data_IF_919032251823
#
_entry.id   IF_919032251823
#
_cell.length_a   1.000
_cell.length_b   1.000
_cell.length_c   1.000
_cell.angle_alpha   90.00
_cell.angle_beta   90.00
_cell.angle_gamma   90.00
#
_symmetry.space_group_name_H-M   'P 1'
#
loop_
_entity.id
_entity.type
_entity.pdbx_description
1 polymer ?
#
# COMPACT_ATOMS: atom_id res chain seq x y z
N UNK A 1 -15.11 47.91 20.02
CA UNK A 1 -15.25 47.32 18.24
C UNK A 1 -14.25 47.08 17.71
N UNK A 2 -14.27 45.52 17.26
CA UNK A 2 -13.06 44.74 16.68
C UNK A 2 -13.15 45.50 15.02
N UNK A 3 -12.20 46.93 14.85
CA UNK A 3 -11.86 47.32 13.25
C UNK A 3 -11.55 46.25 12.72
N UNK A 4 -11.70 46.50 11.47
CA UNK A 4 -10.80 45.26 10.53
C UNK A 4 -11.83 43.98 10.65
N UNK A 5 -12.58 43.99 10.18
CA UNK A 5 -13.21 42.70 10.02
C UNK A 5 -13.65 42.44 8.70
N UNK A 6 -12.96 41.15 8.32
CA UNK A 6 -13.08 40.67 6.57
C UNK A 6 -14.20 39.46 6.59
N UNK A 7 -15.59 39.52 6.00
CA UNK A 7 -16.63 38.51 5.97
C UNK A 7 -16.91 37.80 5.18
N UNK A 8 -16.59 36.58 4.81
CA UNK A 8 -17.08 36.18 3.36
C UNK A 8 -17.88 34.73 3.47
N UNK A 9 -19.31 34.57 3.17
CA UNK A 9 -19.80 33.63 3.51
C UNK A 9 -20.44 33.22 2.46
N UNK A 10 -20.87 32.23 1.93
CA UNK A 10 -21.42 31.65 0.87
C UNK A 10 -21.46 32.21 -0.92
N UNK A 11 -20.36 32.52 -1.05
CA UNK A 11 -20.30 32.67 -2.30
C UNK A 11 -19.00 32.49 -3.18
N UNK A 12 -18.84 32.16 -4.26
CA UNK A 12 -17.64 31.57 -5.04
C UNK A 12 -16.85 32.78 -5.54
N UNK A 13 -15.84 33.39 -5.17
CA UNK A 13 -14.99 34.29 -6.36
C UNK A 13 -14.51 33.93 -7.43
N UNK A 14 -14.50 34.04 -8.24
CA UNK A 14 -13.96 33.64 -9.72
C UNK A 14 -12.56 34.51 -10.06
N UNK A 15 -12.67 35.35 -8.66
CA UNK A 15 -11.02 36.29 -8.87
C UNK A 15 -10.31 36.22 -7.55
N UNK A 16 -9.03 36.54 -8.13
CA UNK A 16 -7.59 36.16 -6.71
C UNK A 16 -7.97 37.03 -5.80
N UNK A 17 -7.37 36.58 -4.67
CA UNK A 17 -7.07 37.68 -3.17
C UNK A 17 -5.52 38.24 -3.65
N UNK A 18 -5.75 39.55 -3.99
CA UNK A 18 -4.66 40.97 -3.80
C UNK A 18 -4.09 40.90 -2.54
N UNK A 19 -3.32 40.56 -2.02
CA UNK A 19 -2.54 40.85 -0.73
C UNK A 19 -0.99 41.82 -0.63
N UNK A 20 -1.71 43.08 -1.03
CA UNK A 20 -0.53 44.36 -1.13
C UNK A 20 -0.90 44.68 0.05
N UNK A 21 0.35 44.26 1.39
CA UNK A 21 0.10 44.90 2.46
C UNK A 21 -0.82 45.32 3.39
N UNK A 22 -1.76 44.26 3.24
CA UNK A 22 -3.35 44.01 3.45
C UNK A 22 -3.03 43.86 5.26
N UNK A 23 -3.02 44.30 6.32
CA UNK A 23 -3.01 43.66 7.52
C UNK A 23 -4.38 43.33 7.97
N UNK A 24 -4.39 41.76 7.62
CA UNK A 24 -5.52 41.16 7.32
C UNK A 24 -5.59 40.99 9.86
N UNK A 25 -6.71 41.29 9.85
CA UNK A 25 -7.44 40.92 11.73
C UNK A 25 -7.56 39.74 11.45
N UNK A 26 -6.31 38.89 12.39
CA UNK A 26 -6.66 37.21 12.00
C UNK A 26 -8.29 36.92 12.98
N UNK A 27 -8.29 37.42 13.68
CA UNK A 27 -10.05 37.17 14.75
C UNK A 27 -10.90 37.71 13.61
N UNK A 28 -10.97 38.69 13.33
CA UNK A 28 -12.01 39.53 12.01
C UNK A 28 -12.49 38.80 11.06
N UNK A 29 -11.71 37.96 10.34
CA UNK A 29 -11.57 37.87 9.10
C UNK A 29 -11.86 36.17 8.42
N UNK A 30 -13.08 36.02 8.39
CA UNK A 30 -13.36 34.86 8.14
C UNK A 30 -14.13 34.69 6.83
N UNK A 31 -13.55 33.45 6.23
CA UNK A 31 -14.02 33.23 4.70
C UNK A 31 -13.07 32.02 4.86
N UNK A 32 -13.93 30.84 4.06
CA UNK A 32 -13.52 29.50 3.32
C UNK A 32 -12.51 29.74 2.27
N UNK A 33 -11.61 28.95 2.28
CA UNK A 33 -10.23 28.96 1.60
C UNK A 33 -11.21 28.36 -0.01
N UNK A 34 -11.93 27.68 -0.22
CA UNK A 34 -12.46 27.06 -1.33
C UNK A 34 -13.32 28.41 -2.06
N UNK A 35 -13.61 29.19 -1.28
CA UNK A 35 -14.63 30.09 -1.76
C UNK A 35 -13.82 30.97 -3.17
N UNK A 36 -12.52 30.69 -3.06
CA UNK A 36 -11.76 31.92 -4.00
C UNK A 36 -11.09 30.29 -5.20
N UNK A 37 -11.57 30.80 -6.13
CA UNK A 37 -11.35 29.38 -7.39
C UNK A 37 -9.49 29.53 -7.94
N UNK A 38 -9.25 28.23 -7.85
CA UNK A 38 -7.32 27.98 -8.26
C UNK A 38 -6.08 29.72 -8.18
N UNK A 39 -5.83 29.25 -7.43
CA UNK A 39 -4.82 29.90 -7.04
C UNK A 39 -4.98 30.81 -6.69
N UNK A 40 -5.50 31.15 -5.50
CA UNK A 40 -6.00 31.60 -4.36
C UNK A 40 -5.51 33.37 -4.38
N UNK A 41 -3.97 33.49 -4.27
CA UNK A 41 -3.32 34.21 -3.99
C UNK A 41 -2.67 35.14 -4.93
N UNK A 42 -3.00 36.30 -5.34
CA UNK A 42 -1.76 36.91 -7.05
C UNK A 42 -1.48 38.04 -6.60
N UNK A 43 -0.22 38.18 -6.68
CA UNK A 43 0.95 39.67 -6.90
C UNK A 43 0.63 40.20 -7.85
N UNK A 44 -0.50 41.48 -7.58
CA UNK A 44 -0.25 43.13 -8.87
C UNK A 44 0.75 43.35 -9.08
N UNK A 45 1.19 42.86 -10.58
CA UNK A 45 2.54 43.94 -11.01
C UNK A 45 2.22 45.49 -11.89
N UNK A 46 2.52 46.42 -11.37
CA UNK A 46 2.28 47.43 -12.48
C UNK A 46 2.78 47.61 -13.49
N UNK A 47 3.77 47.34 -13.69
CA UNK A 47 4.96 47.26 -15.07
C UNK A 47 4.49 46.55 -15.76
N UNK A 48 3.86 45.25 -15.76
CA UNK A 48 3.59 44.38 -16.20
C UNK A 48 2.00 44.39 -16.68
N UNK A 49 1.39 45.38 -16.00
CA UNK A 49 -0.07 45.22 -15.85
C UNK A 49 -1.26 43.81 -15.96
N UNK A 50 -0.35 42.96 -15.23
CA UNK A 50 -0.66 41.35 -14.96
C UNK A 50 -0.54 40.90 -13.62
N UNK A 51 -1.55 39.68 -13.46
CA UNK A 51 -1.03 39.15 -12.07
C UNK A 51 -0.57 38.25 -12.41
N UNK A 52 0.66 38.02 -11.38
CA UNK A 52 1.31 36.51 -11.23
C UNK A 52 0.39 35.75 -9.79
N UNK A 53 0.31 34.64 -10.46
CA UNK A 53 -0.24 33.88 -9.48
C UNK A 53 0.27 31.84 -9.60
N UNK A 54 -0.23 31.97 -9.28
CA UNK A 54 0.30 29.90 -8.91
C UNK A 54 -0.22 29.22 -10.26
N UNK A 55 -1.06 29.92 -11.15
CA UNK A 55 -0.74 29.15 -12.31
C UNK A 55 -0.29 30.04 -13.59
N UNK A 56 0.65 30.79 -13.50
CA UNK A 56 1.92 32.10 -13.84
C UNK A 56 3.07 31.97 -13.31
N UNK A 57 3.10 30.76 -12.62
CA UNK A 57 4.70 30.65 -11.88
C UNK A 57 5.85 30.64 -12.46
N UNK A 58 5.58 30.21 -14.06
CA UNK A 58 6.63 30.27 -14.68
C UNK A 58 6.89 31.61 -15.19
N UNK A 59 6.13 32.56 -15.44
CA UNK A 59 6.70 33.61 -15.00
C UNK A 59 7.09 34.89 -14.24
N UNK A 60 6.59 34.52 -13.15
CA UNK A 60 7.37 35.26 -11.74
C UNK A 60 9.09 35.34 -11.90
N UNK A 61 9.27 36.62 -11.52
CA UNK A 61 10.91 36.84 -11.29
C UNK A 61 11.38 36.22 -10.05
N UNK A 62 12.31 35.77 -9.70
CA UNK A 62 12.97 34.83 -8.77
C UNK A 62 12.59 35.39 -7.16
N UNK A 63 12.72 36.80 -7.32
CA UNK A 63 13.09 38.05 -6.25
C UNK A 63 11.57 38.21 -5.56
N UNK A 64 10.76 37.92 -6.64
CA UNK A 64 9.28 38.08 -6.31
C UNK A 64 8.16 37.32 -5.28
N UNK A 65 9.03 35.97 -5.70
CA UNK A 65 8.39 34.49 -4.42
C UNK A 65 8.83 34.90 -3.31
N UNK A 66 9.13 36.06 -2.39
CA UNK A 66 9.42 36.35 -1.10
C UNK A 66 7.79 37.02 -0.59
N UNK A 67 7.43 38.00 -1.70
CA UNK A 67 6.07 38.47 -1.16
C UNK A 67 5.14 37.40 -1.63
N UNK A 68 5.11 36.42 -2.33
CA UNK A 68 4.45 35.63 -2.44
C UNK A 68 3.86 34.67 -1.24
N UNK A 69 5.70 33.77 -0.86
CA UNK A 69 5.41 33.39 0.60
C UNK A 69 5.19 34.10 1.58
N UNK A 70 5.35 35.28 2.02
CA UNK A 70 4.88 36.03 2.87
C UNK A 70 3.16 36.69 2.87
N UNK A 71 2.54 36.68 1.29
CA UNK A 71 1.23 36.82 1.22
C UNK A 71 0.21 35.05 1.64
N UNK A 72 1.12 33.58 1.71
CA UNK A 72 0.76 32.97 1.65
C UNK A 72 1.02 32.81 3.60
N UNK A 73 2.01 32.81 4.08
CA UNK A 73 2.27 33.28 5.48
C UNK A 73 0.78 33.89 6.57
N UNK A 74 0.49 34.95 5.99
CA UNK A 74 -0.31 36.16 6.25
C UNK A 74 -1.45 35.30 6.39
N UNK A 75 -2.32 34.62 5.38
CA UNK A 75 -3.29 33.95 5.44
C UNK A 75 -3.46 32.71 6.25
N UNK A 76 -2.12 31.62 6.42
CA UNK A 76 -1.80 30.65 7.11
C UNK A 76 -2.44 30.99 8.55
N UNK A 77 -1.39 32.33 8.93
CA UNK A 77 -1.66 32.39 10.38
C UNK A 77 -2.98 33.30 11.18
N UNK A 78 -3.72 33.70 10.07
CA UNK A 78 -5.10 33.87 10.41
C UNK A 78 -5.73 33.02 10.44
N UNK A 79 -5.93 32.06 9.14
CA UNK A 79 -6.55 30.14 9.82
C UNK A 79 -6.30 29.87 10.92
N UNK A 80 -5.13 29.71 10.95
CA UNK A 80 -4.44 28.88 12.14
C UNK A 80 -4.99 29.34 13.67
N UNK A 81 -4.76 31.14 13.57
CA UNK A 81 -5.65 31.43 14.93
C UNK A 81 -7.08 31.49 14.97
N UNK A 82 -7.74 31.55 14.35
CA UNK A 82 -9.10 31.02 14.42
C UNK A 82 -9.51 29.39 14.30
N UNK A 83 -8.73 29.10 14.68
CA UNK A 83 -8.94 27.43 14.89
C UNK A 83 -9.40 26.76 13.71
N UNK A 84 -9.29 27.49 12.64
CA UNK A 84 -9.76 26.90 11.37
C UNK A 84 -8.82 25.92 10.60
N UNK A 85 -8.44 24.55 11.18
CA UNK A 85 -7.36 24.03 10.80
C UNK A 85 -7.40 23.14 9.24
N UNK A 86 -8.54 22.99 8.92
CA UNK A 86 -9.18 22.56 7.57
C UNK A 86 -8.69 23.56 6.00
N UNK A 87 -8.66 24.56 6.30
CA UNK A 87 -8.53 25.47 5.52
C UNK A 87 -6.89 26.36 5.62
N UNK A 88 -6.57 26.29 6.97
CA UNK A 88 -4.99 26.21 7.22
C UNK A 88 -4.56 25.37 6.03
N UNK A 89 -4.73 24.35 6.23
CA UNK A 89 -3.59 23.16 5.75
C UNK A 89 -3.65 23.10 4.51
N UNK A 90 -5.38 23.42 3.65
CA UNK A 90 -5.20 23.48 2.41
C UNK A 90 -4.41 24.96 1.88
N UNK A 91 -4.40 25.81 2.50
CA UNK A 91 -3.53 26.94 2.24
C UNK A 91 -2.07 26.42 2.18
N UNK A 92 -1.89 25.97 3.21
CA UNK A 92 -0.02 25.37 3.10
C UNK A 92 0.28 24.46 2.38
N UNK A 93 -0.59 23.34 2.04
CA UNK A 93 -0.09 22.61 0.66
C UNK A 93 -0.25 23.26 -0.59
N UNK A 94 -1.18 24.60 -0.91
CA UNK A 94 -0.88 25.32 -1.39
C UNK A 94 0.11 26.03 -2.34
N UNK A 95 0.92 26.43 -0.93
CA UNK A 95 1.91 27.51 -0.55
C UNK A 95 3.24 26.28 -0.36
N UNK A 96 3.06 25.35 -0.59
CA UNK A 96 4.01 24.32 -0.43
C UNK A 96 4.41 23.78 -1.83
N UNK A 97 3.15 23.98 -2.35
CA UNK A 97 2.96 23.91 -4.34
C UNK A 97 4.02 24.94 -4.85
N UNK A 98 3.77 26.35 -4.65
CA UNK A 98 4.08 27.13 -4.77
C UNK A 98 5.72 27.35 -4.79
N UNK A 99 6.12 27.03 -3.85
CA UNK A 99 7.61 26.44 -3.04
C UNK A 99 8.17 25.77 -4.41
N UNK A 100 7.81 24.60 -4.21
CA UNK A 100 8.36 23.27 -4.88
C UNK A 100 8.66 24.09 -6.48
N UNK A 101 7.77 25.08 -6.89
CA UNK A 101 7.71 25.47 -8.34
C UNK A 101 8.83 26.36 -8.36
N UNK A 102 9.10 27.36 -6.99
CA UNK A 102 9.88 28.02 -7.07
C UNK A 102 11.71 27.27 -6.98
N UNK A 103 11.89 26.30 -6.20
CA UNK A 103 13.04 25.20 -5.92
C UNK A 103 13.36 24.52 -7.38
N UNK A 104 12.64 24.26 -8.41
CA UNK A 104 12.61 23.84 -9.73
C UNK A 104 13.16 25.03 -10.47
N UNK A 105 13.09 26.30 -10.29
CA UNK A 105 13.48 26.87 -10.94
C UNK A 105 15.15 27.54 -10.83
N UNK A 106 14.64 27.81 -9.30
CA UNK A 106 16.16 27.99 -8.49
C UNK A 106 17.12 26.73 -9.21
N UNK A 107 16.77 25.78 -9.03
CA UNK A 107 17.33 24.42 -9.67
C UNK A 107 18.04 24.63 -11.38
N UNK A 108 17.01 24.89 -12.35
CA UNK A 108 17.54 25.42 -13.70
C UNK A 108 18.46 26.79 -13.71
N UNK A 109 18.36 27.33 -12.57
CA UNK A 109 19.24 28.73 -12.80
C UNK A 109 20.78 28.39 -12.31
N UNK A 110 20.58 27.65 -11.30
CA UNK A 110 21.92 27.54 -10.66
C UNK A 110 22.82 26.05 -10.49
N UNK A 111 21.85 25.04 -11.06
CA UNK A 111 21.92 23.64 -10.79
C UNK A 111 22.45 23.09 -9.78
N UNK A 112 22.59 23.16 -8.39
CA UNK A 112 22.81 22.81 -7.17
C UNK A 112 22.01 21.50 -6.89
N UNK A 113 23.08 20.63 -5.83
CA UNK A 113 22.16 19.38 -5.77
C UNK A 113 21.94 19.48 -4.82
N UNK A 114 22.03 20.35 -3.85
CA UNK A 114 21.16 20.48 -2.50
C UNK A 114 19.26 21.14 -2.31
N UNK A 115 19.49 21.71 -3.74
CA UNK A 115 18.48 22.33 -4.74
C UNK A 115 17.71 21.11 -4.58
N UNK A 116 18.19 20.36 -6.01
CA UNK A 116 17.83 19.45 -6.59
C UNK A 116 16.79 18.80 -5.85
N UNK A 117 17.96 17.85 -4.71
CA UNK A 117 17.60 17.29 -3.96
C UNK A 117 15.77 17.69 -2.48
N UNK A 118 16.07 18.80 -2.42
CA UNK A 118 14.81 19.21 -1.79
C UNK A 118 13.70 19.70 -2.68
N UNK A 119 13.81 20.05 -4.03
CA UNK A 119 12.44 20.13 -4.77
C UNK A 119 12.42 18.51 -5.21
N UNK A 120 12.82 17.39 -5.16
CA UNK A 120 11.91 16.18 -5.23
C UNK A 120 11.66 15.43 -3.70
N UNK A 121 12.69 16.21 -2.48
CA UNK A 121 11.49 16.01 -1.35
C UNK A 121 9.93 16.51 -1.33
N UNK A 122 10.31 17.70 -2.02
CA UNK A 122 8.56 18.16 -2.03
C UNK A 122 7.86 17.75 -2.44
N UNK A 123 8.21 17.14 -3.97
CA UNK A 123 7.75 16.58 -4.88
C UNK A 123 6.85 14.85 -4.04
N UNK A 124 7.89 14.90 -3.89
CA UNK A 124 7.43 13.59 -2.94
C UNK A 124 6.76 13.50 -1.38
N UNK A 125 6.66 14.29 -0.69
CA UNK A 125 6.10 14.92 0.37
C UNK A 125 4.63 15.16 -0.30
N UNK A 126 4.39 16.07 -0.98
CA UNK A 126 2.59 16.15 -1.73
C UNK A 126 2.69 14.85 -2.06
N UNK A 127 3.09 13.83 -3.18
CA UNK A 127 2.44 12.46 -3.58
C UNK A 127 2.34 11.79 -2.29
N UNK A 128 3.33 11.73 -0.99
CA UNK A 128 2.71 10.78 -0.42
C UNK A 128 2.08 11.11 1.02
N UNK A 129 1.80 12.54 1.50
CA UNK A 129 1.26 13.30 1.95
C UNK A 129 0.93 14.31 2.39
N UNK A 130 0.83 14.92 1.38
CA UNK A 130 0.01 16.84 1.28
C UNK A 130 1.22 17.31 2.38
N UNK A 131 2.83 17.24 2.38
CA UNK A 131 3.19 17.68 2.61
C UNK A 131 3.47 17.53 4.28
N UNK A 132 2.39 16.33 4.70
CA UNK A 132 2.43 16.17 6.33
C UNK A 132 0.82 16.51 6.82
N UNK A 133 0.14 17.33 5.95
CA UNK A 133 -1.32 17.58 6.04
C UNK A 133 -2.35 16.54 6.68
N UNK A 134 -1.75 15.10 5.73
CA UNK A 134 -2.66 14.55 5.19
C UNK A 134 -2.25 13.06 5.91
N UNK A 135 -2.34 12.31 7.07
CA UNK A 135 -1.62 10.85 7.39
C UNK A 135 -2.32 10.35 6.93
N UNK A 136 -3.63 10.24 6.37
CA UNK A 136 -4.66 9.37 6.02
C UNK A 136 -4.02 9.09 4.31
N UNK A 137 -3.39 9.99 3.57
CA UNK A 137 -2.93 10.05 2.18
C UNK A 137 -1.55 8.90 2.50
N UNK A 138 -0.48 9.39 3.13
CA UNK A 138 0.41 8.16 4.07
C UNK A 138 0.17 7.09 4.33
N UNK A 139 -0.84 6.69 4.69
CA UNK A 139 -1.53 5.40 5.21
C UNK A 139 -1.61 4.36 4.44
N UNK A 140 -2.92 5.25 3.00
CA UNK A 140 -2.89 4.36 1.66
C UNK A 140 -1.95 4.47 0.67
N UNK A 141 -0.89 5.21 0.79
CA UNK A 141 0.19 5.31 -0.32
C UNK A 141 0.97 4.37 0.33
N UNK A 142 1.28 3.95 1.31
CA UNK A 142 1.84 3.09 2.13
C UNK A 142 1.78 1.75 1.77
N UNK A 143 0.17 1.49 1.70
CA UNK A 143 -0.54 0.23 1.69
C UNK A 143 -0.19 -0.16 0.22
N UNK A 144 -0.40 1.13 -0.89
CA UNK A 144 0.03 1.00 -2.30
C UNK A 144 1.75 -0.03 -2.75
N UNK A 145 2.53 0.80 -1.74
CA UNK A 145 3.88 0.39 -1.85
C UNK A 145 3.97 -1.27 -1.58
N UNK A 146 3.09 -1.24 -0.43
CA UNK A 146 3.08 -3.07 0.17
C UNK A 146 2.40 -3.72 -0.94
N UNK A 147 1.23 -3.71 -1.60
CA UNK A 147 0.69 -4.56 -2.69
C UNK A 147 1.78 -4.25 -4.04
N UNK A 148 2.49 -3.37 -4.57
CA UNK A 148 3.39 -3.98 -5.27
C UNK A 148 4.66 -4.27 -5.05
N UNK A 149 5.53 -4.34 -4.19
CA UNK A 149 6.19 -5.31 -3.48
C UNK A 149 5.71 -6.82 -3.25
N UNK A 150 4.47 -7.04 -2.93
CA UNK A 150 3.91 -8.64 -2.61
C UNK A 150 4.18 -9.12 -4.19
N UNK A 151 3.51 -8.09 -5.10
CA UNK A 151 3.07 -8.26 -6.76
C UNK A 151 4.88 -8.69 -7.29
N UNK A 152 5.54 -7.98 -7.01
CA UNK A 152 6.82 -8.42 -7.22
C UNK A 152 7.25 -9.51 -7.08
N UNK A 153 7.05 -10.08 -5.39
CA UNK A 153 7.57 -11.33 -5.09
C UNK A 153 6.79 -11.90 -5.30
N UNK A 154 5.46 -12.23 -5.49
CA UNK A 154 4.38 -13.10 -6.36
C UNK A 154 4.98 -13.66 -7.63
N UNK A 155 5.77 -12.59 -8.30
CA UNK A 155 6.77 -13.65 -9.80
C UNK A 155 7.71 -14.01 -9.31
N UNK A 156 8.73 -13.97 -8.87
CA UNK A 156 9.42 -14.07 -8.21
C UNK A 156 9.90 -15.87 -8.13
N UNK A 157 10.78 -16.63 -8.37
CA UNK A 157 10.83 -17.81 -8.71
C UNK A 157 11.71 -18.45 -7.25
N UNK A 158 11.66 -17.91 -5.89
CA UNK A 158 11.71 -17.60 -4.86
C UNK A 158 10.47 -19.10 -4.44
N UNK A 159 10.74 -19.68 -2.86
CA UNK A 159 10.03 -20.09 -2.07
C UNK A 159 9.92 -19.39 -1.04
N UNK A 160 8.78 -18.76 -0.91
CA UNK A 160 8.80 -18.09 0.54
C UNK A 160 7.32 -18.77 1.37
N UNK A 161 7.32 -18.82 2.96
CA UNK A 161 6.71 -19.44 3.54
C UNK A 161 6.15 -20.53 3.48
N UNK A 162 4.88 -21.44 3.81
CA UNK A 162 5.11 -22.88 3.56
C UNK A 162 4.55 -23.62 2.46
N UNK A 163 4.54 -22.49 1.68
CA UNK A 163 4.54 -23.29 0.32
C UNK A 163 5.67 -24.15 -0.47
N UNK A 164 5.52 -25.33 -0.80
CA UNK A 164 6.43 -26.20 -1.92
C UNK A 164 6.65 -25.53 -3.09
N UNK A 165 5.89 -24.95 -4.03
CA UNK A 165 5.94 -24.54 -5.19
C UNK A 165 5.86 -23.05 -5.41
N UNK A 166 6.95 -22.12 -5.96
CA UNK A 166 7.01 -21.18 -6.73
C UNK A 166 5.88 -21.04 -8.04
N UNK A 167 5.37 -19.85 -8.28
CA UNK A 167 4.93 -19.66 -9.55
C UNK A 167 5.05 -20.54 -10.73
N UNK A 168 6.49 -20.28 -11.02
CA UNK A 168 6.42 -21.10 -12.53
C UNK A 168 6.69 -22.73 -11.73
N UNK A 169 6.65 -23.30 -10.63
CA UNK A 169 6.08 -24.62 -10.14
C UNK A 169 4.34 -24.96 -10.35
N UNK A 170 3.87 -23.90 -10.41
CA UNK A 170 2.30 -23.61 -10.17
C UNK A 170 2.40 -24.25 -11.70
N UNK A 171 2.80 -23.49 -12.26
CA UNK A 171 2.31 -23.16 -13.92
C UNK A 171 2.94 -24.55 -14.97
N UNK A 172 4.56 -25.21 -14.02
CA UNK A 172 4.89 -26.52 -14.81
C UNK A 172 3.51 -26.95 -14.08
N UNK A 173 3.31 -27.56 -12.88
CA UNK A 173 1.93 -28.21 -12.48
C UNK A 173 0.82 -28.31 -13.67
N UNK A 174 0.51 -27.08 -14.23
CA UNK A 174 -0.12 -26.76 -14.86
C UNK A 174 -0.40 -27.47 -16.21
N UNK A 175 1.29 -27.31 -17.23
CA UNK A 175 1.51 -27.60 -18.21
C UNK A 175 1.16 -29.25 -18.10
N UNK A 176 2.21 -30.05 -16.79
CA UNK A 176 2.22 -31.43 -17.07
C UNK A 176 0.64 -31.96 -16.39
N UNK A 177 -0.57 -31.24 -16.09
CA UNK A 177 -2.07 -31.63 -16.45
C UNK A 177 -2.20 -31.97 -17.46
N UNK A 178 -1.92 -30.84 -18.55
CA UNK A 178 -2.40 -30.66 -19.52
C UNK A 178 -1.96 -32.15 -20.11
N UNK A 179 -1.26 -32.11 -20.07
CA UNK A 179 0.20 -33.11 -21.44
C UNK A 179 -0.30 -34.42 -20.45
N UNK A 180 -0.69 -34.51 -18.98
CA UNK A 180 -0.95 -35.98 -18.15
C UNK A 180 -1.91 -35.71 -17.17
N UNK A 181 -3.11 -36.00 -17.20
CA UNK A 181 -4.15 -35.46 -16.03
C UNK A 181 -3.87 -36.40 -14.95
N UNK A 182 -3.55 -37.54 -14.79
CA UNK A 182 -3.14 -38.41 -13.80
C UNK A 182 -1.88 -37.83 -12.49
N UNK A 183 -0.89 -36.79 -13.35
CA UNK A 183 0.15 -36.72 -12.06
C UNK A 183 -0.28 -35.62 -11.10
N UNK A 184 -1.41 -34.75 -11.26
CA UNK A 184 -1.87 -34.16 -10.12
C UNK A 184 -2.54 -34.73 -9.37
N UNK A 185 -3.44 -35.82 -9.79
CA UNK A 185 -4.36 -37.00 -9.41
C UNK A 185 -3.17 -37.27 -7.98
N UNK A 186 -1.96 -37.95 -8.54
CA UNK A 186 -1.24 -38.58 -7.75
C UNK A 186 -0.34 -37.82 -6.86
N UNK A 187 0.15 -36.22 -7.12
CA UNK A 187 0.61 -35.53 -6.15
C UNK A 187 -0.20 -35.22 -5.09
N UNK A 188 -1.54 -35.05 -5.19
CA UNK A 188 -2.80 -34.71 -3.79
C UNK A 188 -2.94 -36.28 -3.32
N UNK A 189 -2.51 -37.67 -3.73
CA UNK A 189 -3.07 -38.73 -3.11
C UNK A 189 -1.52 -38.68 -2.42
N UNK A 190 -0.21 -37.96 -2.37
CA UNK A 190 0.72 -38.45 -1.42
C UNK A 190 0.22 -37.93 -0.51
N UNK A 191 0.49 -38.49 0.53
CA UNK A 191 -0.29 -38.17 2.12
C UNK A 191 0.36 -37.00 2.48
N UNK A 192 -0.49 -36.09 3.46
CA UNK A 192 -0.27 -35.04 4.02
C UNK A 192 0.95 -35.28 4.64
N UNK A 193 2.47 -34.72 4.36
CA UNK A 193 3.78 -34.62 5.43
C UNK A 193 3.29 -34.46 6.94
N UNK A 194 2.86 -35.46 7.33
CA UNK A 194 2.98 -35.47 9.15
C UNK A 194 4.10 -34.30 9.51
N UNK A 195 3.63 -33.40 10.06
CA UNK A 195 4.96 -33.06 10.88
C UNK A 195 5.30 -33.77 12.17
N UNK A 196 6.80 -34.41 11.39
CA UNK A 196 7.36 -35.21 12.13
C UNK A 196 7.51 -35.17 13.90
N UNK A 197 7.45 -33.93 14.15
CA UNK A 197 7.28 -33.26 15.60
C UNK A 197 5.83 -33.92 16.29
N UNK A 198 4.94 -33.74 15.52
CA UNK A 198 3.77 -33.91 16.37
C UNK A 198 3.54 -35.54 16.11
N UNK A 199 4.19 -36.35 15.34
CA UNK A 199 4.20 -37.57 15.57
C UNK A 199 5.26 -38.26 16.67
N UNK A 200 6.29 -37.60 16.56
CA UNK A 200 7.13 -38.20 18.08
C UNK A 200 6.35 -37.45 19.56
N UNK A 201 5.39 -36.51 19.55
CA UNK A 201 4.39 -36.16 20.79
C UNK A 201 3.57 -37.02 21.06
N UNK A 202 2.75 -37.21 19.98
CA UNK A 202 1.55 -38.39 20.22
C UNK A 202 2.03 -40.02 20.76
N UNK A 203 3.72 -39.94 19.79
CA UNK A 203 3.92 -41.38 20.20
C UNK A 203 4.98 -41.10 21.51
N UNK A 204 4.54 -40.42 22.35
CA UNK A 204 5.35 -40.30 23.52
C UNK A 204 4.78 -39.96 24.70
N UNK A 205 3.31 -39.39 24.20
CA UNK A 205 2.24 -39.22 25.25
C UNK A 205 1.37 -40.61 25.54
N UNK A 206 1.46 -41.93 24.00
CA UNK A 206 1.07 -42.94 24.07
C UNK A 206 1.90 -43.79 24.79
N UNK A 207 3.26 -43.50 25.27
CA UNK A 207 4.33 -44.51 25.78
C UNK A 207 3.87 -44.19 27.15
N UNK A 208 3.80 -42.79 27.43
CA UNK A 208 3.92 -42.73 28.74
C UNK A 208 2.95 -42.58 30.01
N UNK A 209 1.94 -42.67 29.05
CA UNK A 209 0.96 -42.71 30.15
C UNK A 209 0.45 -41.06 30.54
N UNK A 210 0.43 -40.10 29.61
CA UNK A 210 1.07 -38.57 29.82
C UNK A 210 -0.87 -38.11 30.36
N UNK A 211 -0.73 -37.32 31.55
CA UNK A 211 -2.28 -36.54 31.91
C UNK A 211 -2.60 -35.88 31.00
N UNK A 212 -4.24 -36.08 31.14
CA UNK A 212 -5.23 -35.82 30.26
C UNK A 212 -4.84 -33.83 29.73
N UNK A 213 -4.53 -33.01 30.47
CA UNK A 213 -4.08 -31.89 29.39
C UNK A 213 -3.25 -32.00 28.40
N UNK A 214 -2.45 -32.96 28.16
CA UNK A 214 -1.37 -33.31 27.55
C UNK A 214 -2.03 -33.27 25.93
N UNK A 215 -2.83 -34.14 25.96
CA UNK A 215 -4.24 -34.63 24.88
C UNK A 215 -5.05 -33.54 24.57
N UNK A 216 -5.31 -32.56 25.74
CA UNK A 216 -6.07 -31.55 25.46
C UNK A 216 -4.92 -30.64 24.70
N UNK A 217 -3.98 -30.59 24.74
CA UNK A 217 -2.91 -29.86 24.09
C UNK A 217 -2.83 -29.85 22.40
N UNK A 218 -2.91 -31.48 22.32
CA UNK A 218 -3.12 -32.21 21.00
C UNK A 218 -4.16 -31.99 20.10
N UNK A 219 -5.32 -31.77 20.69
CA UNK A 219 -7.06 -31.53 20.01
C UNK A 219 -7.23 -30.87 19.03
N UNK A 220 -6.57 -29.85 18.85
CA UNK A 220 -6.49 -29.15 18.05
C UNK A 220 -5.97 -29.50 16.55
N UNK A 221 -4.79 -30.05 16.63
CA UNK A 221 -3.77 -30.71 15.71
C UNK A 221 -4.93 -32.14 14.98
N UNK A 222 -4.76 -32.57 15.89
CA UNK A 222 -5.76 -33.74 15.94
C UNK A 222 -6.82 -33.86 15.34
N UNK A 223 -7.77 -32.73 15.24
CA UNK A 223 -8.73 -32.40 14.87
C UNK A 223 -8.52 -32.37 13.35
N UNK A 224 -7.98 -31.19 13.32
CA UNK A 224 -7.54 -30.55 11.72
C UNK A 224 -6.81 -31.72 10.76
N UNK A 225 -6.02 -32.66 11.54
CA UNK A 225 -5.75 -34.30 10.85
C UNK A 225 -6.62 -35.18 10.53
N UNK A 226 -7.48 -35.69 11.46
CA UNK A 226 -8.77 -36.03 11.38
C UNK A 226 -9.74 -35.55 10.29
N UNK A 227 -9.83 -34.74 10.32
CA UNK A 227 -10.40 -33.73 9.23
C UNK A 227 -9.94 -33.87 8.16
N UNK A 228 -8.37 -33.61 8.30
CA UNK A 228 -7.50 -34.04 6.30
C UNK A 228 -7.93 -35.34 5.73
N UNK A 229 -7.72 -36.03 6.66
CA UNK A 229 -7.71 -37.60 6.29
C UNK A 229 -9.13 -37.90 5.79
N UNK A 230 -10.25 -37.56 6.52
CA UNK A 230 -11.80 -38.11 6.17
C UNK A 230 -11.90 -37.09 4.67
N UNK A 231 -11.36 -36.25 4.57
CA UNK A 231 -11.53 -35.17 3.46
C UNK A 231 -10.78 -35.76 2.49
N UNK A 232 -9.58 -36.42 2.67
CA UNK A 232 -8.74 -37.35 0.95
C UNK A 232 -9.40 -38.57 1.20
N UNK A 233 -10.09 -38.99 1.68
CA UNK A 233 -10.82 -40.59 1.40
C UNK A 233 -11.53 -40.17 1.06
N UNK A 234 -12.76 -39.15 1.18
CA UNK A 234 -13.97 -38.93 0.40
C UNK A 234 -13.36 -38.40 -1.17
N UNK A 235 -12.37 -37.31 -1.06
CA UNK A 235 -12.06 -37.04 -2.55
C UNK A 235 -11.15 -38.00 -3.40
N UNK A 236 -10.51 -38.99 -2.55
CA UNK A 236 -9.77 -40.00 -3.46
C UNK A 236 -11.05 -41.19 -3.90
N UNK A 237 -12.02 -41.33 -3.70
CA UNK A 237 -13.50 -41.96 -3.67
C UNK A 237 -14.42 -41.18 -4.78
N UNK A 238 -14.01 -39.44 -5.04
CA UNK A 238 -14.72 -39.58 -6.04
C UNK A 238 -14.28 -39.21 -6.67
N UNK A 239 -12.49 -38.98 -6.88
CA UNK A 239 -11.53 -38.76 -7.97
C UNK A 239 -11.79 -39.79 -9.23
N UNK A 240 -11.72 -41.82 -7.86
CA UNK A 240 -11.80 -42.91 -8.69
C UNK A 240 -13.66 -42.64 -9.77
N UNK A 241 -13.79 -42.41 -9.06
CA UNK A 241 -15.46 -42.41 -9.56
C UNK A 241 -15.56 -41.70 -11.11
N UNK A 242 -15.01 -40.50 -10.97
CA UNK A 242 -14.83 -39.01 -12.34
C UNK A 242 -13.69 -40.05 -13.09
N UNK A 243 -13.13 -40.56 -12.86
CA UNK A 243 -12.38 -41.44 -13.60
C UNK A 243 -12.25 -42.45 -14.10
N UNK A 244 -13.58 -43.79 -13.67
CA UNK A 244 -14.33 -44.35 -14.47
C UNK A 244 -15.06 -43.92 -15.55
N UNK A 245 -15.79 -42.90 -15.02
CA UNK A 245 -16.35 -41.82 -16.25
C UNK A 245 -15.80 -41.57 -17.50
N UNK A 246 -14.79 -41.43 -17.27
CA UNK A 246 -13.37 -40.52 -18.10
C UNK A 246 -13.35 -41.95 -19.22
N UNK A 247 -13.45 -43.17 -18.39
CA UNK A 247 -13.30 -44.44 -19.21
C UNK A 247 -14.72 -44.94 -19.75
N UNK A 248 -15.39 -44.92 -19.22
CA UNK A 248 -16.94 -45.22 -19.77
C UNK A 248 -17.14 -44.86 -21.30
N UNK A 249 -18.08 -45.72 -22.05
CA UNK A 249 -18.50 -45.61 -23.49
C UNK A 249 -19.39 -44.57 -23.56
N UNK A 250 -20.14 -43.80 -22.89
CA UNK A 250 -20.86 -43.15 -23.04
C UNK A 250 -20.04 -41.61 -23.29
N UNK A 251 -20.76 -40.95 -24.36
CA UNK A 251 -20.03 -39.88 -24.94
C UNK A 251 -20.08 -38.31 -23.71
N UNK A 252 -21.90 -38.88 -23.33
CA UNK A 252 -21.95 -37.54 -22.36
C UNK A 252 -21.25 -37.80 -20.67
N UNK A 253 -20.71 -38.60 -20.39
CA UNK A 253 -19.71 -39.63 -19.08
C UNK A 253 -18.48 -38.79 -19.23
N UNK A 254 -17.70 -38.68 -20.73
CA UNK A 254 -16.38 -38.57 -20.84
C UNK A 254 -16.70 -36.89 -20.87
N UNK A 255 -17.38 -36.37 -21.37
CA UNK A 255 -17.47 -35.06 -21.55
C UNK A 255 -17.29 -34.04 -19.84
N UNK A 256 -18.46 -34.85 -19.30
CA UNK A 256 -18.83 -34.52 -17.58
C UNK A 256 -17.52 -34.46 -17.39
N UNK A 257 -16.90 -36.22 -17.28
CA UNK A 257 -15.71 -36.19 -16.34
C UNK A 257 -14.59 -35.27 -16.78
N UNK A 258 -14.14 -34.95 -17.81
CA UNK A 258 -13.27 -33.69 -18.47
C UNK A 258 -13.56 -32.36 -17.89
N UNK A 259 -14.56 -31.99 -17.78
CA UNK A 259 -15.22 -30.73 -17.68
C UNK A 259 -15.25 -30.76 -15.79
N UNK A 260 -15.35 -31.70 -15.30
CA UNK A 260 -14.88 -32.26 -13.56
C UNK A 260 -13.35 -31.99 -13.18
N UNK A 261 -13.00 -32.68 -13.76
CA UNK A 261 -11.22 -32.58 -13.53
C UNK A 261 -10.63 -31.23 -14.32
N UNK A 262 -11.11 -30.59 -14.91
CA UNK A 262 -10.99 -29.28 -15.54
C UNK A 262 -11.06 -28.48 -14.56
N UNK A 263 -12.29 -28.94 -13.67
CA UNK A 263 -12.61 -27.46 -12.70
C UNK A 263 -11.94 -27.98 -11.42
N UNK A 264 -11.56 -29.02 -11.07
CA UNK A 264 -10.55 -29.44 -9.91
C UNK A 264 -9.39 -29.18 -9.79
N UNK A 265 -8.63 -29.01 -11.45
CA UNK A 265 -7.61 -28.63 -11.82
C UNK A 265 -7.48 -26.62 -11.61
N UNK A 266 -8.80 -26.26 -12.11
CA UNK A 266 -8.56 -24.85 -12.08
C UNK A 266 -9.05 -24.12 -10.48
N UNK A 267 -9.69 -24.72 -9.74
CA UNK A 267 -9.55 -24.70 -7.96
C UNK A 267 -8.15 -25.09 -7.61
N UNK A 268 -7.37 -26.06 -7.73
CA UNK A 268 -6.02 -26.37 -7.33
C UNK A 268 -5.18 -25.12 -7.83
N UNK A 269 -4.78 -24.98 -8.73
CA UNK A 269 -4.46 -23.62 -9.20
C UNK A 269 -4.74 -22.69 -8.18
N UNK A 270 -5.88 -22.29 -8.72
CA UNK A 270 -6.16 -20.80 -8.04
C UNK A 270 -5.81 -20.77 -6.65
N UNK A 271 -6.09 -21.70 -6.00
CA UNK A 271 -6.11 -22.11 -4.03
C UNK A 271 -4.29 -22.07 -4.06
N UNK A 272 -3.72 -22.71 -4.90
CA UNK A 272 -1.96 -22.05 -4.52
C UNK A 272 -1.60 -21.01 -4.96
N UNK A 273 -2.18 -20.34 -6.29
CA UNK A 273 -2.01 -18.47 -6.55
C UNK A 273 -2.71 -17.73 -5.28
N UNK A 274 -3.61 -17.97 -4.65
CA UNK A 274 -4.25 -16.75 -3.45
C UNK A 274 -3.35 -17.52 -2.59
N UNK A 275 -2.68 -18.61 -1.78
CA UNK A 275 -2.02 -18.72 -0.80
C UNK A 275 -0.54 -18.07 -1.25
N UNK A 276 0.01 -18.27 -2.40
CA UNK A 276 1.41 -17.47 -3.22
C UNK A 276 1.23 -15.92 -2.64
N UNK A 277 0.03 -15.75 -3.05
CA UNK A 277 -0.28 -14.19 -2.92
C UNK A 277 -0.41 -13.34 -1.27
N UNK A 278 -1.08 -14.36 -0.58
CA UNK A 278 -1.08 -14.12 1.55
C UNK A 278 0.34 -14.55 1.29
N UNK A 279 1.12 -15.41 0.76
CA UNK A 279 2.57 -15.81 1.64
C UNK A 279 3.42 -14.12 1.04
N UNK A 280 3.05 -13.62 -0.26
CA UNK A 280 4.32 -12.65 -0.36
C UNK A 280 3.29 -11.28 0.10
N UNK A 281 2.11 -11.16 0.48
CA UNK A 281 1.70 -9.91 1.30
C UNK A 281 2.48 -10.24 2.55
N UNK A 282 2.33 -10.98 3.20
CA UNK A 282 2.87 -11.27 4.40
C UNK A 282 4.35 -10.92 4.91
N UNK A 283 4.96 -11.60 3.62
CA UNK A 283 6.35 -11.03 3.38
C UNK A 283 6.74 -9.75 3.45
N UNK A 284 5.51 -8.99 2.72
CA UNK A 284 6.08 -7.58 2.29
C UNK A 284 5.50 -6.59 3.87
N UNK A 285 4.34 -7.36 4.19
CA UNK A 285 4.18 -6.72 5.22
C UNK A 285 4.98 -6.55 6.39
N UNK A 286 5.70 -7.39 7.09
CA UNK A 286 6.60 -8.12 7.46
C UNK A 286 7.95 -7.19 7.51
N UNK A 287 8.73 -7.21 6.24
CA UNK A 287 9.65 -6.22 5.40
C UNK A 287 9.29 -5.04 5.90
N UNK A 288 8.35 -4.01 5.48
CA UNK A 288 7.96 -3.24 5.50
C UNK A 288 7.08 -2.62 6.99
N UNK A 289 7.01 -3.64 7.37
CA UNK A 289 6.45 -2.96 9.43
C UNK A 289 8.17 -3.27 9.70
N UNK A 290 9.43 -3.80 9.41
CA UNK A 290 10.42 -4.09 10.16
C UNK A 290 10.14 -5.23 11.51
N UNK A 291 9.47 -6.08 11.30
CA UNK A 291 8.84 -7.13 12.24
C UNK A 291 9.90 -7.77 12.17
N UNK A 292 10.80 -8.32 10.77
CA UNK A 292 11.73 -8.88 11.02
C UNK A 292 11.77 -10.89 11.49
N UNK A 293 10.92 -11.44 10.72
CA UNK A 293 10.78 -13.02 10.80
C UNK A 293 12.46 -13.83 10.42
N UNK A 294 13.24 -13.80 10.97
CA UNK A 294 14.28 -14.09 11.12
C UNK A 294 14.72 -15.49 10.50
N UNK A 295 13.83 -15.92 9.61
CA UNK A 295 13.81 -17.65 8.92
C UNK A 295 13.40 -17.76 7.56
N UNK A 296 13.25 -16.77 6.59
CA UNK A 296 13.39 -16.75 5.36
C UNK A 296 14.62 -16.57 4.44
N UNK A 297 14.94 -17.55 4.43
CA UNK A 297 16.17 -17.95 3.83
C UNK A 297 15.86 -16.89 2.31
N UNK A 298 15.93 -16.06 2.07
CA UNK A 298 16.20 -15.43 0.69
C UNK A 298 17.21 -15.09 0.25
N UNK A 299 17.95 -16.19 -0.55
CA UNK A 299 18.99 -16.06 -1.86
C UNK A 299 18.89 -15.02 -2.89
N UNK A 300 19.91 -14.58 -3.24
CA UNK A 300 20.16 -14.08 -4.58
C UNK A 300 19.08 -12.08 -4.84
N UNK A 301 18.84 -12.06 -5.94
CA UNK A 301 18.09 -10.88 -6.27
C UNK A 301 17.06 -10.33 -5.16
N UNK A 302 16.62 -11.58 -4.46
CA UNK A 302 15.40 -10.92 -4.13
C UNK A 302 15.67 -11.02 -2.97
N UNK A 303 16.64 -10.96 -2.34
CA UNK A 303 17.16 -10.09 -0.47
C UNK A 303 17.62 -8.81 -1.08
N UNK A 304 17.84 -8.55 -2.32
CA UNK A 304 18.17 -6.44 -2.19
C UNK A 304 16.96 -6.49 -2.32
N UNK A 305 15.60 -6.67 -2.95
CA UNK A 305 14.49 -6.24 -2.97
C UNK A 305 14.05 -5.85 -1.43
N UNK A 306 14.47 -7.30 -0.54
CA UNK A 306 13.34 -7.13 0.46
C UNK A 306 14.24 -5.88 1.34
N UNK A 307 15.86 -5.62 1.06
CA UNK A 307 16.14 -4.82 2.28
C UNK A 307 15.81 -3.53 1.51
N UNK A 308 15.84 -2.97 0.31
CA UNK A 308 14.88 -1.96 -0.73
C UNK A 308 13.34 -1.83 0.21
N UNK A 309 13.37 -2.83 0.23
CA UNK A 309 11.72 -2.48 0.91
C UNK A 309 11.52 -1.92 2.31
N UNK A 310 12.19 -2.55 2.85
CA UNK A 310 12.15 -2.13 4.08
C UNK A 310 12.97 -0.42 4.70
N UNK A 311 14.34 -0.46 4.04
CA UNK A 311 14.24 0.66 3.80
C UNK A 311 13.18 1.64 3.10
N UNK A 312 12.36 1.53 2.47
CA UNK A 312 11.31 2.37 1.88
C UNK A 312 10.47 2.38 2.74
N UNK A 313 10.24 1.51 3.36
CA UNK A 313 9.09 0.93 4.79
C UNK A 313 9.09 1.63 5.82
N UNK A 314 10.66 1.41 6.67
CA UNK A 314 11.33 2.36 7.62
C UNK A 314 11.11 3.94 7.45
N UNK A 315 11.36 4.69 5.87
CA UNK A 315 11.17 5.85 5.75
C UNK A 315 9.54 6.05 5.80
N UNK A 316 8.93 5.73 4.88
CA UNK A 316 7.46 5.98 4.90
C UNK A 316 6.67 5.95 6.33
N UNK A 317 7.30 4.92 7.60
CA UNK A 317 6.15 4.68 8.50
C UNK A 317 7.12 5.78 9.22
N UNK A 318 8.38 6.23 9.02
CA UNK A 318 8.50 7.74 9.66
C UNK A 318 7.84 8.88 9.52
N UNK A 319 7.75 9.27 8.31
CA UNK A 319 6.56 10.46 7.56
C UNK A 319 5.52 10.49 8.02
N UNK A 320 5.00 8.70 8.23
CA UNK A 320 3.87 8.75 8.63
C UNK A 320 3.60 9.28 10.05
N UNK A 321 4.25 8.67 11.03
CA UNK A 321 4.26 9.35 12.53
C UNK A 321 4.37 10.77 12.61
N UNK A 322 5.34 11.29 11.95
CA UNK A 322 5.44 12.90 11.84
C UNK A 322 4.10 13.53 11.49
N UNK A 323 3.63 13.05 10.44
CA UNK A 323 2.51 13.58 9.76
C UNK A 323 1.26 13.74 11.11
N UNK A 324 1.01 12.01 11.49
CA UNK A 324 0.27 12.26 12.84
C UNK A 324 0.31 12.90 13.78
N UNK A 325 1.77 12.94 14.16
CA UNK A 325 2.27 14.14 15.63
C UNK A 325 2.23 15.17 15.06
N UNK A 326 2.00 16.19 13.61
CA UNK A 326 1.89 17.32 13.09
C UNK A 326 0.37 17.35 13.76
N UNK A 327 -0.33 16.64 13.28
CA UNK A 327 -1.92 16.92 13.26
C UNK A 327 -2.23 16.51 14.86
N UNK A 328 -2.03 16.38 15.53
CA UNK A 328 -2.06 15.66 17.01
C UNK A 328 -1.91 17.21 17.89
N UNK A 329 -0.69 17.89 17.32
CA UNK A 329 -0.28 19.09 18.05
C UNK A 329 0.06 20.01 17.50
N UNK A 330 -0.50 20.22 16.20
CA UNK A 330 -1.01 21.65 15.88
C UNK A 330 -3.22 21.11 15.77
#
# INVERSE_FOLDING_TARGET
SISNNFQFEGNKLNGTILLYGLNINPLGTRFEWNSVKDYRISLFEPEAKGFYNGNTLAKIPLDRFNNLFSSYSIIYNAFRSQGNRFDANRCYVEWKHVETEYLRRMYQNNHDILVYFTYWMNVFLDIFCDYGTNPLKSIYMSAYVLVIFALLYFFLPNRFGYQTLNFYGVMLLYLQYIRNPKTLLDQETEQPKRNEDFQAYLEEISKTKAPWYFKLVSLPDAILHYGKIRSSRAYNAFIRKILRWKLAEKPSQRVLANALIFGIVVLFVSQNLFYRALDCLALSINLFTTLGFGNTEVKGLPMYLTVIEGFIGWFLLSFFSLSLISQLIN
#
